data_IF_535220557159
#
_entry.id   IF_535220557159
#
_cell.length_a   1.000
_cell.length_b   1.000
_cell.length_c   1.000
_cell.angle_alpha   90.00
_cell.angle_beta   90.00
_cell.angle_gamma   90.00
#
_symmetry.space_group_name_H-M   'P 1'
#
loop_
_entity.id
_entity.type
_entity.pdbx_description
1 polymer ?
#
# COMPACT_ATOMS: atom_id res chain seq x y z
N UNK A 1 8.43 7.55 -15.43
CA UNK A 1 8.10 7.50 -13.86
C UNK A 1 8.98 7.52 -12.94
N UNK A 2 9.43 8.21 -12.06
CA UNK A 2 10.49 7.94 -11.49
C UNK A 2 9.74 8.07 -9.80
N UNK A 3 8.01 7.91 -9.73
CA UNK A 3 7.32 7.22 -8.18
C UNK A 3 6.88 6.53 -8.63
N UNK A 4 7.44 5.23 -7.23
CA UNK A 4 6.95 4.00 -7.85
C UNK A 4 5.74 3.98 -6.58
N UNK A 5 4.33 3.21 -6.64
CA UNK A 5 4.21 2.74 -5.06
C UNK A 5 4.94 1.85 -4.57
N UNK A 6 4.77 1.43 -2.80
CA UNK A 6 5.44 0.09 -2.22
C UNK A 6 4.96 -0.81 -2.96
N UNK A 7 5.81 -1.78 -3.47
CA UNK A 7 4.84 -3.05 -3.94
C UNK A 7 3.93 -3.51 -3.13
N UNK A 8 4.75 -3.81 -1.38
CA UNK A 8 4.23 -4.91 -0.48
C UNK A 8 2.16 -3.98 -0.29
N UNK A 9 2.79 -2.77 -0.56
CA UNK A 9 1.26 -2.08 -0.45
C UNK A 9 0.32 -2.06 -1.59
N UNK A 10 0.96 -1.94 -2.75
CA UNK A 10 0.17 -2.39 -3.88
C UNK A 10 -0.47 -3.73 -3.83
N UNK A 11 0.58 -4.95 -3.62
CA UNK A 11 0.00 -6.36 -3.38
C UNK A 11 -1.36 -6.25 -2.12
N UNK A 12 -1.15 -5.37 -1.22
CA UNK A 12 -2.31 -5.93 0.12
C UNK A 12 -3.50 -4.84 -0.70
N UNK A 13 -3.69 -4.20 -1.77
CA UNK A 13 -4.70 -3.33 -1.96
C UNK A 13 -5.49 -4.39 -3.02
N UNK A 14 -6.84 -3.76 -2.71
CA UNK A 14 -8.09 -4.42 -3.18
C UNK A 14 -8.12 -4.24 -4.51
N UNK A 15 -7.48 -3.11 -5.35
CA UNK A 15 -7.35 -2.52 -6.46
C UNK A 15 -5.51 -3.60 -7.50
N UNK A 16 -5.16 -4.16 -7.00
CA UNK A 16 -3.77 -4.70 -7.25
C UNK A 16 -3.61 -5.65 -8.75
N UNK A 17 -4.69 -5.54 -9.14
CA UNK A 17 -4.47 -5.89 -10.74
C UNK A 17 -4.95 -5.14 -11.71
N UNK A 18 -5.52 -3.69 -11.01
CA UNK A 18 -6.16 -2.56 -11.49
C UNK A 18 -4.72 -1.57 -12.29
N UNK A 19 -5.23 -0.86 -13.27
CA UNK A 19 -4.37 0.48 -13.74
C UNK A 19 -3.98 1.44 -12.91
N UNK A 20 -3.33 1.43 -12.19
CA UNK A 20 -3.22 2.37 -10.86
C UNK A 20 -2.46 3.62 -11.65
N UNK A 21 -1.71 3.57 -12.70
CA UNK A 21 -0.95 4.88 -13.49
C UNK A 21 -1.33 5.73 -13.57
N UNK A 22 -3.02 5.99 -13.84
CA UNK A 22 -3.51 7.30 -13.60
C UNK A 22 -3.35 8.22 -12.51
N UNK A 23 -3.14 7.58 -11.22
CA UNK A 23 -3.14 8.19 -10.50
C UNK A 23 -1.58 9.46 -9.77
N UNK A 24 -1.65 10.48 -9.35
CA UNK A 24 -0.73 11.70 -9.41
C UNK A 24 0.20 10.98 -8.42
N UNK A 25 1.23 10.10 -8.55
CA UNK A 25 2.62 9.59 -7.72
C UNK A 25 3.61 10.20 -7.40
N UNK A 26 3.62 11.65 -8.25
CA UNK A 26 4.12 12.59 -7.55
C UNK A 26 4.08 13.42 -6.75
N UNK A 27 2.41 13.14 -6.33
CA UNK A 27 2.33 14.39 -5.33
C UNK A 27 2.26 13.99 -3.74
N UNK A 28 1.85 12.38 -3.70
CA UNK A 28 1.65 11.46 -3.01
C UNK A 28 3.23 11.49 -2.05
N UNK A 29 3.28 11.49 -0.68
CA UNK A 29 4.18 11.42 0.14
C UNK A 29 5.34 10.21 -0.22
N UNK A 30 6.27 10.69 -0.17
CA UNK A 30 7.33 9.88 -0.37
C UNK A 30 7.70 9.15 1.30
N UNK A 31 8.20 8.39 0.79
CA UNK A 31 8.50 7.35 2.23
C UNK A 31 9.76 6.77 2.29
N UNK A 32 10.41 6.69 0.58
CA UNK A 32 11.84 5.89 1.06
C UNK A 32 12.21 6.36 -0.65
N UNK A 33 13.71 5.91 -1.14
CA UNK A 33 14.02 6.62 -2.02
C UNK A 33 14.92 5.31 -2.12
N UNK A 34 14.45 4.69 -3.77
CA UNK A 34 15.74 3.03 -3.71
C UNK A 34 15.86 3.03 -5.41
N UNK A 35 17.29 2.55 -5.37
CA UNK A 35 17.95 3.14 -7.09
C UNK A 35 17.44 3.63 -7.73
N UNK A 36 17.38 5.33 -7.18
CA UNK A 36 16.96 6.78 -8.47
C UNK A 36 15.08 6.23 -8.37
N UNK A 37 14.43 5.52 -7.73
CA UNK A 37 13.13 5.76 -7.60
C UNK A 37 12.80 5.88 -6.27
N UNK A 38 12.00 6.96 -5.98
CA UNK A 38 10.96 7.45 -5.21
C UNK A 38 10.05 6.64 -4.83
N UNK A 39 9.83 5.78 -3.56
CA UNK A 39 8.80 4.79 -3.18
C UNK A 39 7.88 5.64 -2.40
N UNK A 40 6.97 5.73 -3.04
CA UNK A 40 5.61 6.98 -2.43
C UNK A 40 4.69 5.61 -2.14
N UNK A 41 3.80 6.45 -0.95
CA UNK A 41 3.04 5.99 -0.13
C UNK A 41 1.29 6.20 -0.66
N UNK A 42 1.05 4.99 -1.73
CA UNK A 42 -0.50 5.34 -1.91
C UNK A 42 -1.79 6.17 -1.13
N UNK A 43 -2.29 7.01 -1.60
CA UNK A 43 -3.15 7.45 -0.72
C UNK A 43 -4.67 7.04 -1.12
N UNK A 44 -4.37 6.45 -1.83
CA UNK A 44 -6.13 5.66 -2.68
C UNK A 44 -5.65 4.27 -2.66
N UNK A 45 -4.50 3.78 -1.33
CA UNK A 45 -4.56 2.40 -0.91
C UNK A 45 -5.96 2.33 -0.12
N UNK A 46 -6.45 1.04 -0.64
CA UNK A 46 -7.77 0.36 -0.33
C UNK A 46 -7.39 -1.41 -0.10
N UNK A 47 -7.64 -1.58 1.60
CA UNK A 47 -7.22 -2.96 1.90
C UNK A 47 -7.67 -3.60 1.11
N UNK A 48 -7.30 -5.01 0.99
CA UNK A 48 -8.27 -5.94 0.37
C UNK A 48 -8.98 -6.64 1.49
N UNK A 49 -8.43 -6.76 2.76
CA UNK A 49 -9.12 -7.50 3.94
C UNK A 49 -9.47 -6.32 4.82
N UNK A 50 -10.70 -6.08 5.10
CA UNK A 50 -10.41 -5.00 6.20
C UNK A 50 -10.27 -5.13 7.85
N UNK A 51 -9.81 -4.25 7.78
CA UNK A 51 -8.48 -4.42 9.04
C UNK A 51 -9.42 -4.79 9.81
N UNK A 52 -10.92 -4.35 10.42
CA UNK A 52 -11.73 -5.53 11.30
C UNK A 52 -11.35 -6.66 11.57
N UNK A 53 -10.87 -7.63 10.78
CA UNK A 53 -10.50 -9.23 10.80
C UNK A 53 -9.24 -8.76 11.66
N UNK A 54 -8.23 -8.38 11.63
CA UNK A 54 -6.92 -8.19 12.26
C UNK A 54 -6.99 -8.11 13.55
N UNK A 55 -8.10 -7.50 14.20
CA UNK A 55 -8.13 -7.64 15.77
C UNK A 55 -8.64 -8.30 16.48
N UNK A 56 -9.42 -9.54 15.95
CA UNK A 56 -10.19 -10.44 16.37
C UNK A 56 -8.97 -11.75 16.94
N UNK A 57 -7.98 -11.58 15.85
CA UNK A 57 -6.86 -13.23 16.02
C UNK A 57 -5.79 -12.75 16.76
N UNK A 58 -5.75 -11.56 17.50
CA UNK A 58 -4.85 -11.33 18.15
C UNK A 58 -5.32 -11.72 19.66
N UNK A 59 -6.57 -12.11 19.97
CA UNK A 59 -7.13 -11.96 21.44
C UNK A 59 -8.01 -13.35 21.91
N UNK A 60 -7.57 -14.48 21.20
CA UNK A 60 -7.44 -16.37 21.38
C UNK A 60 -5.87 -16.72 21.87
N UNK A 61 -5.25 -15.46 22.27
CA UNK A 61 -3.94 -16.42 22.53
C UNK A 61 -3.33 -15.80 23.76
N UNK A 62 -4.24 -15.95 24.64
CA UNK A 62 -3.83 -16.40 26.19
C UNK A 62 -4.24 -16.82 27.11
N UNK A 63 -3.90 -18.54 27.08
CA UNK A 63 -4.70 -19.38 28.27
C UNK A 63 -3.87 -19.39 29.21
#
# INVERSE_FOLDING_TARGET
MTHQPKGSLCMACRHTFDDCSRLPFSTMPAMSKSKGRVIVRCTEFEHARPTSQRQADRRAGSA
#
